data_IF_131654810774
#
_entry.id   IF_131654810774
#
_cell.length_a   1.000
_cell.length_b   1.000
_cell.length_c   1.000
_cell.angle_alpha   90.00
_cell.angle_beta   90.00
_cell.angle_gamma   90.00
#
_symmetry.space_group_name_H-M   'P 1'
#
loop_
_entity.id
_entity.type
_entity.pdbx_description
1 polymer ?
#
# COMPACT_ATOMS: atom_id res chain seq x y z
N UNK A 1 5.52 22.43 1.98
CA UNK A 1 4.85 21.85 2.37
C UNK A 1 3.20 22.65 2.62
N UNK A 2 2.07 21.68 1.75
CA UNK A 2 1.02 23.06 2.83
C UNK A 2 0.65 22.91 4.35
N UNK A 3 0.17 23.98 4.70
CA UNK A 3 -0.40 23.51 6.60
C UNK A 3 -1.55 22.40 6.52
N UNK A 4 -2.36 21.68 5.30
CA UNK A 4 -2.72 20.59 5.57
C UNK A 4 -1.92 19.39 5.46
N UNK A 5 -0.69 19.24 4.64
CA UNK A 5 0.23 18.13 4.35
C UNK A 5 0.98 17.91 5.69
N UNK A 6 1.16 19.33 6.66
CA UNK A 6 1.94 19.52 7.86
C UNK A 6 1.17 18.96 8.97
N UNK A 7 -0.22 19.44 8.82
CA UNK A 7 -0.90 18.56 9.86
C UNK A 7 -1.15 17.58 9.61
N UNK A 8 -0.83 16.30 8.69
CA UNK A 8 -1.39 15.30 9.04
C UNK A 8 -0.09 14.21 9.57
N UNK A 9 0.76 15.03 10.22
CA UNK A 9 2.19 14.55 10.83
C UNK A 9 1.57 14.83 12.52
N UNK A 10 0.71 15.09 12.95
CA UNK A 10 0.42 15.64 14.38
C UNK A 10 -0.63 15.04 14.93
N UNK A 11 -0.69 14.98 15.89
CA UNK A 11 -1.55 14.48 17.00
C UNK A 11 -2.82 15.87 17.20
N UNK A 12 -3.80 15.56 17.67
CA UNK A 12 -5.07 15.73 17.72
C UNK A 12 -5.46 16.86 16.17
N UNK A 13 -5.82 16.55 15.55
CA UNK A 13 -5.57 16.98 14.17
C UNK A 13 -6.77 16.91 13.39
N UNK A 14 -8.01 16.75 13.90
CA UNK A 14 -9.19 16.38 13.10
C UNK A 14 -9.62 17.68 13.39
N UNK A 15 -9.96 18.43 14.33
CA UNK A 15 -10.56 19.47 13.69
C UNK A 15 -9.74 20.60 13.24
N UNK A 16 -8.25 20.26 13.01
CA UNK A 16 -7.46 21.66 12.68
C UNK A 16 -7.76 20.95 10.82
N UNK A 17 -7.94 19.69 10.72
CA UNK A 17 -7.98 19.89 9.27
C UNK A 17 -9.23 20.04 8.73
N UNK A 18 -10.30 19.44 9.52
CA UNK A 18 -11.83 20.27 8.98
C UNK A 18 -11.95 21.62 8.85
N UNK A 19 -11.17 22.45 9.53
CA UNK A 19 -11.05 23.81 9.62
C UNK A 19 -9.96 24.50 8.76
N UNK A 20 -8.75 23.86 8.35
CA UNK A 20 -8.16 24.15 7.06
C UNK A 20 -9.00 23.62 5.70
N UNK A 21 -9.48 22.89 5.81
CA UNK A 21 -10.65 22.37 4.55
C UNK A 21 -11.47 23.31 4.41
N UNK A 22 -12.44 23.61 5.47
CA UNK A 22 -13.53 24.50 5.58
C UNK A 22 -13.07 26.37 5.25
N UNK A 23 -12.00 26.38 4.99
CA UNK A 23 -10.68 27.59 5.34
C UNK A 23 -10.59 27.20 3.32
N UNK A 24 -10.42 26.86 2.98
CA UNK A 24 -10.28 26.25 1.61
C UNK A 24 -8.71 25.51 1.07
N UNK A 25 -8.51 24.86 2.12
CA UNK A 25 -7.17 24.39 1.87
C UNK A 25 -7.79 22.99 0.80
N UNK A 26 -6.68 22.79 0.02
CA UNK A 26 -6.82 21.50 -1.03
C UNK A 26 -6.42 20.34 -0.32
N UNK A 27 -7.67 19.40 -0.62
CA UNK A 27 -6.77 17.87 -0.07
C UNK A 27 -5.69 17.39 -0.79
N UNK A 28 -6.12 17.07 -2.09
CA UNK A 28 -5.48 17.43 -3.18
C UNK A 28 -3.76 17.68 -3.43
N UNK A 29 -3.02 18.88 -2.39
CA UNK A 29 -1.86 18.89 -2.57
C UNK A 29 -1.05 18.43 -2.56
N UNK A 30 -0.36 18.50 -3.58
CA UNK A 30 1.19 17.94 -3.49
C UNK A 30 2.38 18.24 -2.93
N UNK A 31 2.94 17.84 -2.27
CA UNK A 31 4.06 18.22 -1.93
C UNK A 31 5.32 18.83 -3.24
N UNK A 32 6.89 18.20 -2.64
CA UNK A 32 7.77 18.30 -3.38
C UNK A 32 7.93 17.32 -4.00
N UNK A 33 7.87 15.95 -3.35
CA UNK A 33 8.28 14.80 -3.53
C UNK A 33 6.44 14.39 -4.42
N UNK A 34 5.38 14.91 -4.73
CA UNK A 34 4.35 14.68 -5.08
C UNK A 34 3.59 13.82 -4.17
N UNK A 35 3.81 13.51 -2.92
CA UNK A 35 2.88 13.47 -1.91
C UNK A 35 1.83 14.10 -1.50
N UNK A 36 0.58 13.67 -1.34
CA UNK A 36 -0.57 14.26 -0.47
C UNK A 36 -0.84 14.46 1.40
N UNK A 37 -1.59 14.40 1.76
CA UNK A 37 -1.31 14.48 3.18
C UNK A 37 -1.99 12.87 3.21
N UNK A 38 -2.80 12.56 2.76
CA UNK A 38 -3.19 10.89 2.85
C UNK A 38 -1.90 9.82 2.23
N UNK A 39 -0.91 10.32 1.59
CA UNK A 39 0.46 9.61 1.68
C UNK A 39 1.15 9.57 3.18
N UNK A 40 1.25 10.96 3.58
CA UNK A 40 1.75 11.19 4.74
C UNK A 40 1.60 10.66 5.99
N UNK A 41 -0.06 10.44 5.81
CA UNK A 41 -1.09 9.74 7.16
C UNK A 41 -0.51 8.30 7.08
N UNK A 42 -0.40 7.80 5.73
CA UNK A 42 -0.79 6.30 5.38
C UNK A 42 0.71 5.63 5.67
N UNK A 43 1.59 6.61 5.72
CA UNK A 43 3.38 6.43 5.55
C UNK A 43 3.66 6.43 7.50
N UNK A 44 3.09 7.42 8.24
CA UNK A 44 3.60 7.55 9.57
C UNK A 44 2.19 6.58 10.19
N UNK A 45 1.66 5.52 9.64
CA UNK A 45 0.24 5.25 10.23
C UNK A 45 -0.46 5.29 10.48
N UNK A 46 -1.03 6.47 10.87
CA UNK A 46 -1.82 7.58 11.54
C UNK A 46 -3.28 7.59 11.28
N UNK A 47 -3.94 6.45 11.51
CA UNK A 47 -5.52 5.82 11.39
C UNK A 47 -6.45 7.22 11.47
N UNK A 48 -6.40 7.78 12.38
CA UNK A 48 -7.28 9.06 12.62
C UNK A 48 -7.18 10.08 11.99
N UNK A 49 -5.96 10.70 11.08
CA UNK A 49 -5.87 11.53 10.31
C UNK A 49 -6.06 10.85 8.82
N UNK A 50 -5.75 9.53 8.50
CA UNK A 50 -6.08 9.14 7.34
C UNK A 50 -7.46 9.33 7.04
N UNK A 51 -8.20 8.44 8.12
CA UNK A 51 -10.07 8.40 8.16
C UNK A 51 -10.54 9.98 7.98
N UNK A 52 -9.99 10.97 9.23
CA UNK A 52 -10.56 12.46 8.22
C UNK A 52 -10.21 12.56 6.99
N UNK A 53 -9.06 12.49 6.82
CA UNK A 53 -9.07 13.01 5.23
C UNK A 53 -9.72 12.38 4.08
N UNK A 54 -9.92 10.99 4.59
CA UNK A 54 -10.52 10.26 3.24
C UNK A 54 -12.32 10.89 4.06
N UNK A 55 -12.90 10.78 5.02
CA UNK A 55 -14.09 11.36 4.92
C UNK A 55 -14.35 12.93 5.00
N UNK A 56 -12.94 13.53 4.52
CA UNK A 56 -13.54 14.75 4.00
C UNK A 56 -13.62 14.73 2.30
N UNK A 57 -12.90 13.68 1.38
CA UNK A 57 -13.27 13.27 0.46
C UNK A 57 -11.70 13.57 -0.22
N UNK A 58 -11.15 13.22 0.71
CA UNK A 58 -9.01 12.73 -0.04
C UNK A 58 -10.01 11.50 -1.03
N UNK A 59 -9.06 12.07 -2.55
CA UNK A 59 -8.72 10.55 -2.97
C UNK A 59 -7.50 9.36 -2.87
N UNK A 60 -8.21 8.44 -2.44
CA UNK A 60 -6.97 7.33 -2.17
C UNK A 60 -6.64 7.15 -3.27
N UNK A 61 -6.00 7.36 -4.57
CA UNK A 61 -5.94 6.80 -5.83
C UNK A 61 -4.55 8.01 -6.51
N UNK A 62 -4.33 9.12 -5.88
CA UNK A 62 -3.14 9.86 -6.11
C UNK A 62 -2.04 9.28 -5.92
N UNK A 63 -0.93 9.74 -7.00
CA UNK A 63 0.18 9.10 -6.84
C UNK A 63 1.25 10.04 -6.23
N UNK A 64 2.36 9.82 -5.82
CA UNK A 64 3.27 10.31 -5.44
C UNK A 64 4.60 10.82 -6.48
N UNK A 65 5.32 11.36 -6.71
CA UNK A 65 6.60 11.32 -7.73
C UNK A 65 7.27 10.25 -8.44
N UNK A 66 6.80 9.39 -7.56
CA UNK A 66 7.34 7.73 -7.76
C UNK A 66 6.30 7.10 -8.40
N UNK A 67 5.21 7.73 -8.30
CA UNK A 67 3.63 6.24 -9.11
C UNK A 67 2.77 5.69 -8.22
N UNK A 68 3.32 6.37 -6.67
CA UNK A 68 3.15 5.25 -5.65
C UNK A 68 1.76 5.69 -4.85
N UNK A 69 0.92 5.33 -4.49
CA UNK A 69 0.08 5.45 -4.05
C UNK A 69 -0.24 5.48 -2.65
N UNK A 70 -0.83 5.84 -1.51
CA UNK A 70 -1.35 5.79 -0.22
C UNK A 70 -1.43 4.20 0.42
N UNK A 71 -1.77 3.82 -0.43
CA UNK A 71 -2.09 2.05 -0.20
C UNK A 71 -0.74 1.24 -0.47
N UNK A 72 0.09 1.56 -1.41
CA UNK A 72 1.69 0.95 -1.66
C UNK A 72 2.47 1.26 -0.43
N UNK A 73 2.16 2.35 0.39
CA UNK A 73 2.65 3.03 1.55
C UNK A 73 2.50 2.94 2.68
N UNK A 74 1.11 2.45 2.86
CA UNK A 74 0.45 1.52 3.83
C UNK A 74 1.42 0.47 4.17
N UNK A 75 1.11 -0.82 3.28
CA UNK A 75 2.10 -2.18 3.17
C UNK A 75 3.42 -2.06 2.73
N UNK A 76 4.17 -0.65 3.04
CA UNK A 76 6.02 -0.78 2.87
C UNK A 76 6.21 -0.21 3.90
N UNK A 77 5.35 0.26 5.12
CA UNK A 77 5.57 0.57 6.25
C UNK A 77 5.27 -0.57 7.47
N UNK A 78 4.10 -1.39 6.62
CA UNK A 78 3.68 -2.30 7.67
C UNK A 78 2.87 -1.61 8.65
N UNK A 79 2.87 -3.05 9.80
CA UNK A 79 2.53 -2.85 11.34
C UNK A 79 1.02 -3.00 11.34
N UNK A 80 0.13 -2.48 12.21
CA UNK A 80 -1.47 -2.69 12.40
C UNK A 80 -1.91 -2.50 10.85
N UNK A 81 -2.88 -3.61 10.35
CA UNK A 81 -3.78 -3.79 8.96
C UNK A 81 -4.40 -2.29 8.92
N UNK A 82 -4.96 -1.40 10.02
CA UNK A 82 -6.07 -0.44 10.10
C UNK A 82 -5.52 0.53 8.28
N UNK A 83 -4.91 0.98 8.34
CA UNK A 83 -4.75 1.88 7.21
C UNK A 83 -4.74 1.36 6.22
N UNK A 84 -4.24 0.38 5.68
CA UNK A 84 -4.55 -0.88 4.07
C UNK A 84 -5.81 -1.03 4.30
N UNK A 85 -6.37 -1.24 5.22
CA UNK A 85 -7.81 -2.28 5.35
C UNK A 85 -8.84 -0.60 4.72
N UNK A 86 -8.40 0.02 5.89
CA UNK A 86 -9.36 1.30 5.42
C UNK A 86 -9.48 1.98 4.22
N UNK A 87 -8.12 2.05 3.31
CA UNK A 87 -8.28 2.58 1.98
C UNK A 87 -8.78 2.01 1.31
N UNK A 88 -8.77 0.68 0.97
CA UNK A 88 -9.46 -0.58 0.27
C UNK A 88 -11.13 -0.46 0.73
N UNK A 89 -11.33 -0.03 2.08
CA UNK A 89 -12.70 0.43 2.18
C UNK A 89 -13.22 1.15 1.86
N UNK A 90 -12.30 2.75 1.36
CA UNK A 90 -12.70 3.58 0.49
C UNK A 90 -12.06 3.46 -0.83
N UNK A 91 -12.24 2.02 -1.40
CA UNK A 91 -12.18 1.62 -2.52
C UNK A 91 -10.73 2.38 -3.28
N UNK A 92 -9.82 2.25 -2.97
CA UNK A 92 -8.44 2.66 -3.25
C UNK A 92 -8.31 1.31 -4.44
N UNK A 93 -7.62 2.08 -5.41
CA UNK A 93 -7.24 0.84 -6.29
C UNK A 93 -6.12 -0.18 -6.02
N UNK A 94 -6.27 -1.33 -6.10
CA UNK A 94 -5.26 -2.16 -6.13
C UNK A 94 -4.30 -2.51 -7.53
N UNK A 95 -3.21 -3.07 -6.85
CA UNK A 95 -1.85 -3.17 -8.42
C UNK A 95 -1.59 -2.23 -8.56
N UNK A 96 -1.13 -1.18 -8.00
CA UNK A 96 -0.02 -0.24 -8.16
C UNK A 96 1.19 -0.60 -7.96
N UNK A 97 2.26 -0.57 -8.94
CA UNK A 97 3.71 -0.94 -8.68
C UNK A 97 4.85 0.69 -9.15
N UNK A 98 5.85 -0.64 -8.35
CA UNK A 98 7.26 0.77 -8.65
C UNK A 98 7.36 0.41 -9.66
N UNK A 99 8.94 1.56 -9.65
CA UNK A 99 9.35 1.86 -10.81
C UNK A 99 10.08 -0.05 -11.36
N UNK A 100 10.22 -0.73 -10.49
CA UNK A 100 11.17 -2.27 -10.87
C UNK A 100 9.67 -3.39 -10.92
N UNK A 101 8.39 -2.81 -11.01
CA UNK A 101 6.89 -3.86 -11.17
C UNK A 101 6.80 -4.81 -10.16
N UNK A 102 7.29 -3.75 -8.85
CA UNK A 102 7.04 -4.36 -7.59
C UNK A 102 5.47 -4.08 -7.26
N UNK A 103 4.34 -4.98 -7.19
CA UNK A 103 3.30 -4.65 -6.50
C UNK A 103 2.93 -4.74 -4.99
N UNK A 104 1.55 -4.21 -4.33
CA UNK A 104 1.51 -4.32 -2.97
C UNK A 104 1.68 -5.32 -2.37
N UNK A 105 1.32 -6.49 -3.30
CA UNK A 105 1.43 -8.47 -2.81
C UNK A 105 2.76 -8.73 -2.73
N UNK A 106 3.70 -7.98 -3.03
CA UNK A 106 4.91 -8.15 -3.60
C UNK A 106 5.50 -7.88 -1.89
N UNK A 107 5.77 -6.19 -2.05
CA UNK A 107 5.76 -5.39 -0.60
C UNK A 107 5.72 -6.26 0.49
N UNK A 108 3.90 -6.40 0.25
CA UNK A 108 3.85 -7.58 1.72
C UNK A 108 4.15 -8.68 1.91
N UNK A 109 4.38 -9.67 0.84
CA UNK A 109 5.27 -10.99 0.96
C UNK A 109 6.65 -10.93 0.75
N UNK A 110 7.47 -9.56 1.20
CA UNK A 110 8.76 -9.26 1.44
C UNK A 110 8.95 -9.18 2.65
N UNK A 111 7.98 -8.15 3.89
CA UNK A 111 8.09 -7.72 4.79
C UNK A 111 7.17 -8.48 5.64
N UNK A 112 6.39 -9.70 5.08
CA UNK A 112 6.03 -11.29 5.81
C UNK A 112 4.75 -10.21 6.51
N UNK A 113 3.67 -9.41 5.69
CA UNK A 113 3.13 -8.43 6.30
C UNK A 113 1.58 -9.52 5.86
N UNK A 114 1.22 -10.71 6.73
CA UNK A 114 0.35 -11.94 6.41
C UNK A 114 -1.35 -10.66 6.51
N UNK A 115 -1.91 -10.37 7.48
CA UNK A 115 -3.01 -9.08 7.78
C UNK A 115 -3.14 -8.31 6.00
N UNK A 116 -1.98 -7.58 5.64
CA UNK A 116 -1.68 -6.53 4.53
C UNK A 116 -2.15 -7.25 3.34
N UNK A 117 -1.47 -8.97 2.94
CA UNK A 117 -1.63 -9.36 1.81
C UNK A 117 -2.83 -10.26 1.93
N UNK A 118 -3.97 -10.33 3.03
CA UNK A 118 -4.78 -10.81 2.97
C UNK A 118 -6.01 -9.98 2.51
N UNK A 119 -5.98 -8.73 2.85
CA UNK A 119 -6.85 -7.55 2.40
C UNK A 119 -6.72 -7.13 1.15
N UNK A 120 -5.42 -6.94 0.31
CA UNK A 120 -5.03 -6.89 -0.72
C UNK A 120 -5.62 -8.42 -1.69
N UNK A 121 -5.31 -8.79 -1.66
CA UNK A 121 -6.29 -10.24 -1.80
C UNK A 121 -7.81 -10.50 -2.10
N UNK A 122 -8.25 -10.11 -0.62
CA UNK A 122 -9.71 -10.06 -0.44
C UNK A 122 -10.07 -8.94 -1.47
N UNK A 123 -9.08 -7.95 -1.78
CA UNK A 123 -9.86 -7.09 -2.51
C UNK A 123 -9.41 -6.66 -3.96
N UNK A 124 -8.69 -7.81 -4.55
CA UNK A 124 -8.41 -7.96 -5.53
C UNK A 124 -7.28 -8.22 -6.56
N UNK A 125 -6.28 -7.73 -5.62
CA UNK A 125 -5.06 -7.96 -5.97
C UNK A 125 -4.81 -9.11 -6.52
N UNK A 126 -3.61 -8.97 -7.82
CA UNK A 126 -3.13 -10.33 -8.04
C UNK A 126 -2.07 -10.93 -7.90
N UNK A 127 -2.47 -12.44 -6.96
CA UNK A 127 -0.74 -12.73 -6.81
C UNK A 127 -0.23 -13.25 -7.90
N UNK A 128 -0.38 -13.27 -8.96
CA UNK A 128 0.41 -14.09 -10.08
C UNK A 128 0.92 -13.08 -11.14
N UNK A 129 0.85 -11.72 -10.18
CA UNK A 129 1.52 -10.49 -10.93
C UNK A 129 3.18 -10.68 -11.29
N UNK A 130 3.89 -10.49 -12.19
CA UNK A 130 5.49 -10.38 -12.08
C UNK A 130 6.00 -9.00 -11.89
N UNK A 131 7.12 -9.14 -11.32
CA UNK A 131 8.18 -8.22 -10.58
C UNK A 131 9.20 -7.97 -12.63
N UNK A 132 9.80 -7.18 -12.37
CA UNK A 132 11.15 -6.87 -13.09
C UNK A 132 12.13 -8.47 -13.56
N UNK A 133 11.87 -8.89 -12.32
CA UNK A 133 12.47 -10.44 -12.52
C UNK A 133 12.00 -11.73 -12.55
N UNK A 134 10.39 -11.30 -13.25
CA UNK A 134 9.75 -12.52 -13.83
C UNK A 134 9.06 -13.27 -12.37
N UNK A 135 9.54 -12.61 -10.82
CA UNK A 135 9.10 -12.73 -9.65
C UNK A 135 7.65 -12.55 -9.27
N UNK A 136 6.85 -13.46 -9.03
CA UNK A 136 5.20 -13.32 -8.44
C UNK A 136 5.64 -13.78 -7.02
N UNK A 137 4.33 -13.51 -6.49
CA UNK A 137 4.41 -13.39 -4.62
C UNK A 137 4.97 -14.19 -4.12
N UNK A 138 4.71 -15.67 -4.72
CA UNK A 138 5.10 -16.35 -4.10
C UNK A 138 6.95 -17.02 -4.13
N UNK A 139 7.46 -16.55 -5.35
CA UNK A 139 8.74 -16.27 -5.00
C UNK A 139 9.20 -15.58 -3.95
N UNK A 140 8.38 -14.22 -3.65
CA UNK A 140 8.58 -13.25 -3.19
C UNK A 140 8.95 -13.68 -1.67
N UNK A 141 8.12 -14.97 -1.33
CA UNK A 141 7.82 -15.65 -0.05
C UNK A 141 8.96 -16.19 0.24
N UNK A 142 9.38 -16.83 -0.64
CA UNK A 142 10.48 -18.06 -0.76
C UNK A 142 11.99 -16.98 -0.78
N UNK A 143 12.64 -16.32 -1.46
CA UNK A 143 13.28 -15.43 -1.40
C UNK A 143 13.74 -14.92 -0.01
N UNK A 144 12.23 -14.49 0.91
CA UNK A 144 12.51 -13.39 2.31
C UNK A 144 11.82 -14.49 3.53
N UNK A 145 11.99 -15.84 3.18
CA UNK A 145 11.47 -17.01 4.25
C UNK A 145 10.32 -16.57 4.86
N UNK A 146 9.24 -15.94 3.60
CA UNK A 146 7.77 -15.43 4.69
C UNK A 146 6.87 -16.92 4.62
N UNK A 147 7.30 -17.77 5.56
CA UNK A 147 6.11 -19.06 5.10
C UNK A 147 4.69 -18.65 5.69
N UNK A 148 4.30 -17.57 6.26
CA UNK A 148 2.52 -17.21 6.61
C UNK A 148 2.35 -16.64 5.40
N UNK A 149 2.85 -16.11 4.61
CA UNK A 149 2.25 -15.33 3.08
C UNK A 149 2.70 -16.21 2.62
N UNK A 150 3.28 -17.47 2.09
CA UNK A 150 3.59 -18.65 1.57
C UNK A 150 2.21 -19.37 1.54
N UNK A 151 1.79 -19.29 2.99
CA UNK A 151 0.17 -20.24 3.58
C UNK A 151 -0.67 -19.37 2.83
N UNK A 152 -0.69 -18.21 2.79
CA UNK A 152 -1.79 -17.56 2.30
C UNK A 152 -2.01 -17.45 0.98
N UNK A 153 -0.77 -17.84 0.42
CA UNK A 153 -1.03 -17.80 -1.27
C UNK A 153 -1.09 -18.88 -1.76
N UNK A 154 -0.64 -20.11 -0.86
CA UNK A 154 -0.57 -21.61 -1.17
C UNK A 154 -2.60 -22.02 -1.15
N UNK A 155 -2.81 -21.20 -0.31
CA UNK A 155 -4.47 -21.98 0.57
C UNK A 155 -5.24 -21.30 -0.79
N UNK A 156 -4.40 -19.53 -1.02
CA UNK A 156 -5.99 -19.12 -2.40
C UNK A 156 -5.45 -19.56 -3.49
N UNK A 157 -4.68 -20.88 -3.96
CA UNK A 157 -4.07 -21.66 -5.22
C UNK A 157 -3.22 -20.88 -6.02
N UNK A 158 -2.33 -19.89 -5.22
CA UNK A 158 -1.40 -19.36 -6.45
C UNK A 158 -0.63 -20.46 -7.27
N UNK A 159 0.02 -20.25 -8.26
CA UNK A 159 0.64 -21.52 -8.79
C UNK A 159 2.06 -21.59 -8.41
N UNK A 160 2.18 -23.09 -7.91
CA UNK A 160 3.62 -23.13 -7.71
C UNK A 160 4.78 -23.73 -8.72
N UNK A 161 4.21 -23.60 -10.00
CA UNK A 161 4.97 -23.73 -10.89
C UNK A 161 5.23 -22.89 -11.60
N UNK A 162 4.65 -21.73 -11.57
CA UNK A 162 5.08 -20.16 -12.31
C UNK A 162 6.45 -20.33 -11.98
N UNK A 163 7.21 -19.94 -14.00
CA UNK A 163 8.68 -19.44 -13.61
C UNK A 163 8.59 -18.27 -13.67
N UNK A 164 9.72 -17.67 -13.33
CA UNK A 164 10.79 -16.05 -12.68
C UNK A 164 11.60 -16.19 -14.27
N UNK A 165 11.91 -15.00 -14.46
CA UNK A 165 13.11 -15.25 -15.59
C UNK A 165 14.40 -15.99 -15.72
N UNK A 166 14.82 -16.47 -14.76
CA UNK A 166 15.72 -17.22 -14.45
C UNK A 166 15.20 -19.01 -14.17
N UNK A 167 13.84 -19.43 -15.12
CA UNK A 167 13.48 -20.13 -14.97
C UNK A 167 13.10 -20.91 -14.03
N UNK A 168 13.10 -20.80 -13.05
CA UNK A 168 12.81 -20.80 -11.52
C UNK A 168 11.65 -20.91 -10.73
N UNK A 169 10.99 -22.21 -10.17
CA UNK A 169 10.11 -21.65 -9.60
C UNK A 169 9.97 -20.91 -8.23
N UNK A 170 8.90 -20.59 -7.30
CA UNK A 170 8.79 -20.36 -5.94
C UNK A 170 9.76 -21.37 -5.05
N UNK A 171 9.82 -22.86 -5.21
CA UNK A 171 10.48 -23.67 -4.50
C UNK A 171 11.74 -24.14 -4.91
N UNK A 172 12.51 -22.72 -5.90
CA UNK A 172 13.93 -23.37 -6.50
C UNK A 172 14.36 -21.93 -6.27
N UNK A 173 13.96 -20.68 -6.10
CA UNK A 173 14.89 -19.65 -5.44
C UNK A 173 15.34 -19.14 -4.09
#
# INVERSE_FOLDING_TARGET
ESPLTFAAHLDNVVEMMKLLKSGGAHLDFRAKDGMTALHKAARSKNLVTLTTLLELGASPDYKDSRGLTPLYHSVVVGGDPGCCELLLNHHATVCCQDENGWHEVHQACRHGHVQHLEHLLFYGADMSAQNASGNAALHICALYNQDNCARVLLVRGADKEVKNYNSQSPFQV
#
